data_IF_299767973223
#
_entry.id   IF_299767973223
#
_cell.length_a   1.000
_cell.length_b   1.000
_cell.length_c   1.000
_cell.angle_alpha   90.00
_cell.angle_beta   90.00
_cell.angle_gamma   90.00
#
_symmetry.space_group_name_H-M   'P 1'
#
loop_
_entity.id
_entity.type
_entity.pdbx_description
1 polymer ?
#
# COMPACT_ATOMS: atom_id res chain seq x y z
N UNK A 1 7.45 -7.58 -12.32
CA UNK A 1 6.76 -8.31 -11.14
C UNK A 1 6.99 -8.21 -9.54
N UNK A 2 8.52 -7.43 -9.28
CA UNK A 2 8.79 -7.84 -7.79
C UNK A 2 7.89 -6.50 -7.21
N UNK A 3 7.80 -5.41 -8.44
CA UNK A 3 7.25 -4.54 -7.71
C UNK A 3 5.28 -4.69 -7.41
N UNK A 4 4.77 -5.28 -7.94
CA UNK A 4 3.26 -6.07 -7.85
C UNK A 4 3.11 -6.78 -6.55
N UNK A 5 4.31 -7.96 -6.74
CA UNK A 5 4.61 -8.76 -5.97
C UNK A 5 4.41 -8.53 -4.44
N UNK A 6 5.40 -7.14 -4.02
CA UNK A 6 5.59 -6.54 -2.99
C UNK A 6 4.12 -5.89 -2.37
N UNK A 7 3.86 -5.03 -3.43
CA UNK A 7 2.42 -4.51 -3.23
C UNK A 7 1.11 -5.36 -2.43
N UNK A 8 1.44 -6.45 -3.75
CA UNK A 8 0.18 -7.65 -3.12
C UNK A 8 0.42 -8.25 -1.88
N UNK A 9 1.73 -9.00 -1.84
CA UNK A 9 2.04 -8.70 -0.47
C UNK A 9 2.09 -8.47 0.74
N UNK A 10 1.95 -6.53 0.80
CA UNK A 10 1.95 -5.89 2.14
C UNK A 10 0.24 -5.99 1.96
N UNK A 11 -0.66 -5.67 0.81
CA UNK A 11 -1.95 -5.90 0.87
C UNK A 11 -2.62 -6.62 1.76
N UNK A 12 -2.18 -8.30 1.22
CA UNK A 12 -2.70 -10.03 1.49
C UNK A 12 -2.13 -9.43 3.17
N UNK A 13 -1.44 -9.45 3.17
CA UNK A 13 -0.70 -9.01 4.72
C UNK A 13 -1.58 -8.58 5.81
N UNK A 14 -1.59 -6.96 5.59
CA UNK A 14 -2.52 -6.38 6.01
C UNK A 14 -4.16 -7.48 6.38
N UNK A 15 -4.92 -7.42 4.81
CA UNK A 15 -5.95 -8.17 5.08
C UNK A 15 -6.34 -9.72 6.02
N UNK A 16 -4.93 -10.11 5.70
CA UNK A 16 -5.17 -11.16 7.03
C UNK A 16 -4.56 -11.09 8.24
N UNK A 17 -4.15 -9.93 8.95
CA UNK A 17 -4.15 -9.67 10.13
C UNK A 17 -4.93 -8.57 10.87
N UNK A 18 -5.76 -7.87 9.83
CA UNK A 18 -7.42 -7.40 10.04
C UNK A 18 -8.14 -8.78 10.37
N UNK A 19 -8.35 -9.83 9.74
CA UNK A 19 -9.18 -10.92 9.83
C UNK A 19 -8.56 -11.97 10.64
N UNK A 20 -6.87 -11.87 11.42
CA UNK A 20 -7.24 -12.12 12.14
C UNK A 20 -6.98 -11.78 13.77
N UNK A 21 -7.00 -10.01 13.62
CA UNK A 21 -7.44 -9.65 14.96
C UNK A 21 -9.11 -9.86 14.86
N UNK A 22 -9.84 -9.42 14.02
CA UNK A 22 -11.14 -9.65 14.06
C UNK A 22 -11.70 -10.79 14.71
N UNK A 23 -11.23 -12.34 14.20
CA UNK A 23 -11.54 -13.41 14.62
C UNK A 23 -11.31 -13.78 16.26
N UNK A 24 -10.11 -12.79 16.60
CA UNK A 24 -9.50 -13.41 17.89
C UNK A 24 -10.92 -12.49 19.03
N UNK A 25 -11.07 -11.62 18.40
CA UNK A 25 -11.76 -10.14 19.24
C UNK A 25 -13.09 -10.85 19.57
N UNK A 26 -13.49 -11.18 18.05
CA UNK A 26 -15.37 -11.64 18.12
C UNK A 26 -14.98 -13.40 18.18
N UNK A 27 -14.28 -13.91 19.16
CA UNK A 27 -14.12 -15.53 19.98
C UNK A 27 -15.03 -16.38 20.74
N UNK A 28 -15.45 -15.09 21.24
CA UNK A 28 -16.56 -15.31 21.99
C UNK A 28 -17.85 -15.00 21.97
N UNK A 29 -18.32 -14.38 20.90
CA UNK A 29 -19.54 -14.16 20.11
C UNK A 29 -19.76 -15.44 19.14
N UNK A 30 -21.04 -16.26 19.62
CA UNK A 30 -21.47 -17.02 18.88
C UNK A 30 -21.91 -16.70 17.28
N UNK A 31 -21.89 -17.61 16.24
CA UNK A 31 -22.27 -17.07 14.93
C UNK A 31 -21.21 -16.22 14.23
N UNK A 32 -20.31 -15.31 15.07
CA UNK A 32 -19.55 -13.88 14.45
C UNK A 32 -18.84 -15.04 13.36
N UNK A 33 -18.43 -16.30 13.17
CA UNK A 33 -17.81 -16.56 11.80
C UNK A 33 -17.93 -16.68 10.64
N UNK A 34 -19.67 -16.96 10.54
CA UNK A 34 -20.75 -16.97 9.48
C UNK A 34 -20.89 -15.01 9.09
N UNK A 35 -20.88 -14.25 9.56
CA UNK A 35 -21.08 -12.99 9.42
C UNK A 35 -19.82 -12.53 9.18
N UNK A 36 -18.51 -13.11 9.28
CA UNK A 36 -17.26 -12.61 9.04
C UNK A 36 -17.05 -13.38 7.27
N UNK A 37 -17.64 -14.17 7.30
CA UNK A 37 -17.12 -14.77 5.59
C UNK A 37 -18.28 -14.04 5.17
N UNK A 38 -19.18 -14.07 5.37
CA UNK A 38 -20.18 -13.51 4.51
C UNK A 38 -19.55 -12.09 4.05
N UNK A 39 -19.37 -11.62 4.96
CA UNK A 39 -18.58 -10.15 4.65
C UNK A 39 -17.45 -10.28 3.97
N UNK A 40 -16.40 -11.09 3.80
CA UNK A 40 -15.66 -11.17 3.37
C UNK A 40 -16.09 -11.43 1.99
N UNK A 41 -16.76 -12.82 1.36
CA UNK A 41 -17.66 -13.01 0.32
C UNK A 41 -17.87 -11.79 -0.37
N UNK A 42 -18.86 -10.71 0.07
CA UNK A 42 -19.55 -9.32 -0.08
C UNK A 42 -18.57 -8.41 -0.35
N UNK A 43 -17.08 -8.26 0.34
CA UNK A 43 -16.36 -6.97 0.06
C UNK A 43 -15.32 -8.10 -1.26
N UNK A 44 -15.22 -9.37 -1.64
CA UNK A 44 -14.48 -9.71 -2.94
C UNK A 44 -15.38 -9.44 -3.93
N UNK A 45 -16.90 -9.39 -3.80
CA UNK A 45 -17.80 -9.47 -4.96
C UNK A 45 -17.59 -7.90 -5.44
N UNK A 46 -17.53 -7.31 -4.39
CA UNK A 46 -17.83 -5.87 -4.90
C UNK A 46 -16.35 -5.14 -5.19
N UNK A 47 -15.64 -6.06 -4.57
CA UNK A 47 -13.93 -5.60 -5.19
C UNK A 47 -13.85 -5.90 -6.87
N UNK A 48 -14.09 -7.27 -7.33
CA UNK A 48 -14.50 -7.79 -8.22
C UNK A 48 -14.97 -6.92 -9.27
N UNK A 49 -16.63 -6.38 -8.41
CA UNK A 49 -17.39 -5.48 -9.66
C UNK A 49 -16.22 -4.29 -9.87
N UNK A 50 -15.48 -3.69 -8.66
CA UNK A 50 -14.76 -2.67 -9.19
C UNK A 50 -13.98 -2.46 -10.15
N UNK A 51 -13.08 -3.91 -10.05
CA UNK A 51 -11.84 -3.66 -10.94
C UNK A 51 -12.26 -4.50 -12.21
N UNK A 52 -13.63 -4.93 -12.63
CA UNK A 52 -14.08 -4.87 -13.99
C UNK A 52 -14.32 -3.16 -14.30
N UNK A 53 -15.29 -2.39 -13.55
CA UNK A 53 -15.30 -0.90 -14.05
C UNK A 53 -14.00 -0.08 -14.27
N UNK A 54 -12.99 -0.56 -13.21
CA UNK A 54 -11.41 0.11 -13.52
C UNK A 54 -10.99 -0.25 -14.76
N UNK A 55 -11.24 -1.35 -15.07
CA UNK A 55 -10.84 -1.80 -16.55
C UNK A 55 -11.61 -1.12 -18.05
N UNK A 56 -12.71 -0.73 -17.39
CA UNK A 56 -13.23 -0.31 -18.73
C UNK A 56 -13.19 1.48 -18.58
N UNK A 57 -13.25 1.66 -17.74
CA UNK A 57 -12.27 3.04 -17.82
C UNK A 57 -11.29 3.52 -18.29
N UNK A 58 -10.51 2.60 -17.95
CA UNK A 58 -8.90 2.49 -18.62
C UNK A 58 -9.21 2.68 -20.18
N UNK A 59 -9.66 1.56 -20.83
CA UNK A 59 -9.74 1.42 -22.32
C UNK A 59 -10.41 2.26 -23.24
N UNK A 60 -11.20 3.23 -22.26
CA UNK A 60 -11.92 4.55 -22.99
C UNK A 60 -11.37 6.12 -22.99
N UNK A 61 -9.84 5.74 -22.36
CA UNK A 61 -9.03 7.33 -21.89
C UNK A 61 -7.69 7.02 -23.42
N UNK A 62 -7.75 6.01 -23.61
CA UNK A 62 -6.37 5.44 -24.57
C UNK A 62 -6.04 6.76 -25.89
N UNK A 63 -5.88 7.85 -25.60
CA UNK A 63 -5.97 8.35 -26.61
C UNK A 63 -5.74 9.87 -26.38
N UNK A 64 -4.43 10.62 -26.09
CA UNK A 64 -4.40 11.97 -26.62
C UNK A 64 -2.55 12.43 -25.34
N UNK A 65 -1.26 12.07 -26.37
CA UNK A 65 -0.61 12.73 -25.57
C UNK A 65 0.09 12.16 -24.19
N UNK A 66 0.76 11.10 -25.04
CA UNK A 66 1.64 9.52 -24.44
C UNK A 66 2.47 10.02 -22.93
N UNK A 67 3.38 11.24 -23.24
CA UNK A 67 4.15 11.50 -22.14
C UNK A 67 3.54 12.21 -20.93
N UNK A 68 2.87 13.41 -21.21
CA UNK A 68 1.73 13.90 -19.93
C UNK A 68 0.98 12.89 -19.43
N UNK A 69 0.79 12.14 -20.10
CA UNK A 69 -0.23 10.97 -19.74
C UNK A 69 0.85 10.15 -19.07
N UNK A 70 1.77 9.55 -19.16
CA UNK A 70 2.70 8.56 -18.65
C UNK A 70 3.24 9.51 -17.55
N UNK A 71 3.44 10.77 -17.44
CA UNK A 71 3.96 11.23 -16.37
C UNK A 71 3.15 11.50 -15.54
N UNK A 72 1.86 12.10 -15.72
CA UNK A 72 1.03 12.47 -14.66
C UNK A 72 0.04 10.58 -14.11
N UNK A 73 0.19 9.99 -14.36
CA UNK A 73 0.00 8.45 -14.03
C UNK A 73 1.01 8.56 -12.80
N UNK A 74 2.32 8.66 -13.54
CA UNK A 74 3.77 8.63 -12.18
C UNK A 74 3.08 9.08 -10.78
N UNK A 75 2.96 10.38 -11.36
CA UNK A 75 2.40 11.02 -10.08
C UNK A 75 1.05 10.97 -9.29
N UNK A 76 0.28 10.29 -9.85
CA UNK A 76 -0.79 9.41 -9.33
C UNK A 76 -0.40 8.67 -8.51
N UNK A 77 0.40 7.92 -9.27
CA UNK A 77 1.05 6.36 -8.39
C UNK A 77 1.71 6.74 -7.45
N UNK A 78 2.04 7.81 -7.20
CA UNK A 78 3.46 8.46 -5.81
C UNK A 78 2.94 8.80 -4.99
N UNK A 79 1.16 9.60 -5.59
CA UNK A 79 0.60 10.30 -4.30
C UNK A 79 -0.65 9.43 -4.16
N UNK A 80 -0.87 8.45 -4.68
CA UNK A 80 -1.50 7.06 -4.04
C UNK A 80 -0.81 6.04 -3.11
N UNK A 81 0.32 5.90 -3.65
CA UNK A 81 1.17 5.21 -2.65
C UNK A 81 1.27 5.31 -1.20
N UNK A 82 1.85 7.15 -1.48
CA UNK A 82 2.13 7.91 0.00
C UNK A 82 1.07 8.26 0.82
N UNK A 83 -0.31 8.00 0.30
CA UNK A 83 -1.51 8.12 0.84
C UNK A 83 -1.81 6.40 1.41
N UNK A 84 -1.60 5.51 1.17
CA UNK A 84 -1.67 4.03 1.52
C UNK A 84 -0.50 4.17 2.80
N UNK A 85 0.90 4.40 2.64
CA UNK A 85 1.82 4.20 3.71
C UNK A 85 1.35 5.45 4.84
N UNK A 86 0.66 6.70 4.66
CA UNK A 86 0.76 7.38 5.67
C UNK A 86 -0.72 7.17 6.45
N UNK A 87 -1.68 6.85 5.81
CA UNK A 87 -3.09 6.40 6.05
C UNK A 87 -2.95 4.55 7.38
N UNK A 88 -2.20 3.69 6.83
CA UNK A 88 -1.36 2.94 7.69
C UNK A 88 -0.70 3.05 8.92
N UNK A 89 -0.44 4.22 9.44
CA UNK A 89 0.05 4.39 10.58
C UNK A 89 -1.02 4.61 11.61
N UNK A 90 -0.61 4.09 12.54
CA UNK A 90 -1.87 3.52 13.57
C UNK A 90 -3.08 3.11 13.35
N UNK A 91 -3.27 2.60 12.23
CA UNK A 91 -4.62 2.10 11.72
C UNK A 91 -4.70 0.85 12.83
N UNK A 92 -3.95 -0.07 12.90
CA UNK A 92 -4.40 -1.73 13.16
C UNK A 92 -4.54 -1.41 14.73
N UNK A 93 -3.77 -0.47 15.15
CA UNK A 93 -4.78 -0.16 17.25
C UNK A 93 -6.15 0.32 17.29
N UNK A 94 -6.32 1.32 16.48
CA UNK A 94 -8.03 2.11 15.88
C UNK A 94 -8.42 1.32 15.75
N UNK A 95 -8.10 0.06 14.69
CA UNK A 95 -8.90 -1.54 14.54
C UNK A 95 -9.22 -2.18 15.47
N UNK A 96 -8.52 -2.69 16.23
CA UNK A 96 -8.34 -3.28 17.78
C UNK A 96 -9.50 -2.51 18.69
N UNK A 97 -9.13 -1.35 19.33
CA UNK A 97 -9.97 -0.45 19.97
C UNK A 97 -11.61 -0.49 19.82
N UNK A 98 -11.76 -0.28 18.10
CA UNK A 98 -13.45 -0.07 17.63
C UNK A 98 -13.84 -1.58 17.75
N UNK A 99 -13.34 -2.91 17.27
CA UNK A 99 -13.67 -3.69 17.39
C UNK A 99 -14.20 -4.42 18.97
N UNK A 100 -13.05 -4.14 19.60
CA UNK A 100 -13.41 -4.81 21.25
C UNK A 100 -14.85 -3.84 21.42
N UNK A 101 -14.76 -2.32 21.50
CA UNK A 101 -16.06 -1.87 21.70
C UNK A 101 -17.17 -2.30 20.86
N UNK A 102 -17.26 -2.97 19.58
CA UNK A 102 -18.00 -3.50 18.77
C UNK A 102 -18.67 -4.63 19.27
N UNK A 103 -17.54 -5.66 19.91
CA UNK A 103 -17.77 -6.79 20.23
C UNK A 103 -18.65 -7.11 21.66
N UNK A 104 -18.24 -5.96 22.66
CA UNK A 104 -18.66 -5.91 23.90
C UNK A 104 -20.05 -5.44 23.47
N UNK A 105 -20.74 -4.45 22.58
CA UNK A 105 -21.46 -3.85 22.72
C UNK A 105 -22.56 -4.93 21.88
N UNK A 106 -21.95 -5.95 21.47
CA UNK A 106 -22.64 -7.11 20.57
C UNK A 106 -23.65 -8.11 21.34
N UNK A 107 -22.14 -8.44 22.43
CA UNK A 107 -22.39 -9.34 23.62
C UNK A 107 -23.63 -8.88 24.61
N UNK A 108 -23.74 -7.01 24.45
CA UNK A 108 -24.82 -6.43 25.61
C UNK A 108 -26.28 -6.82 24.64
N UNK A 109 -26.20 -7.12 23.52
CA UNK A 109 -26.99 -7.20 22.52
C UNK A 109 -27.60 -5.40 21.99
N UNK A 110 -26.88 -4.83 22.43
CA UNK A 110 -26.65 -3.47 22.19
C UNK A 110 -26.48 -3.10 20.69
N UNK A 111 -25.79 -3.85 19.99
CA UNK A 111 -25.13 -4.03 18.27
C UNK A 111 -25.53 -5.43 17.69
N UNK A 112 -25.70 -4.82 16.51
CA UNK A 112 -26.20 -6.36 15.67
C UNK A 112 -25.05 -6.94 14.78
N UNK A 113 -25.16 -8.06 14.88
CA UNK A 113 -23.92 -8.94 13.91
C UNK A 113 -24.15 -8.31 12.44
N UNK A 114 -24.77 -7.59 12.20
CA UNK A 114 -24.90 -6.64 10.58
C UNK A 114 -23.74 -5.95 10.88
N UNK A 115 -23.26 -4.87 11.60
CA UNK A 115 -22.57 -4.18 11.99
C UNK A 115 -21.19 -4.79 11.52
N UNK A 116 -20.55 -6.14 12.20
CA UNK A 116 -19.72 -6.59 11.95
C UNK A 116 -19.41 -7.10 10.31
N UNK A 117 -20.62 -8.00 9.80
CA UNK A 117 -20.81 -8.33 8.26
C UNK A 117 -20.44 -6.87 7.67
N UNK A 118 -20.91 -5.95 7.81
CA UNK A 118 -20.24 -4.83 6.96
C UNK A 118 -18.96 -4.06 7.24
N UNK A 119 -18.65 -3.96 8.56
CA UNK A 119 -17.70 -4.00 9.11
C UNK A 119 -16.34 -4.50 7.91
N UNK A 120 -15.95 -5.93 8.15
CA UNK A 120 -15.22 -6.99 7.16
C UNK A 120 -15.33 -6.65 6.07
N UNK A 121 -17.02 -6.32 5.18
CA UNK A 121 -17.23 -6.10 4.03
C UNK A 121 -16.54 -5.13 2.84
N UNK A 122 -17.03 -4.07 3.92
CA UNK A 122 -16.39 -2.45 3.98
C UNK A 122 -14.79 -2.61 3.78
N UNK A 123 -14.01 -3.49 4.89
CA UNK A 123 -12.74 -3.84 4.67
C UNK A 123 -12.27 -4.30 3.65
N UNK A 124 -12.05 -5.03 3.48
CA UNK A 124 -11.78 -5.97 2.49
C UNK A 124 -12.24 -5.39 0.84
N UNK A 125 -13.32 -4.78 0.51
CA UNK A 125 -13.56 -4.38 -0.57
C UNK A 125 -12.22 -2.83 -0.56
N UNK A 126 -12.47 -2.21 0.07
CA UNK A 126 -11.41 -1.29 0.65
C UNK A 126 -9.87 -2.08 0.10
N UNK A 127 -9.52 -2.94 0.67
CA UNK A 127 -7.79 -3.40 0.51
C UNK A 127 -7.67 -3.96 -0.39
N UNK A 128 -9.08 -4.29 -1.35
CA UNK A 128 -9.09 -4.85 -2.43
C UNK A 128 -8.73 -3.95 -3.54
N UNK A 129 -10.02 -3.02 -3.80
CA UNK A 129 -9.41 -1.96 -4.00
C UNK A 129 -8.14 -0.97 -4.19
N UNK A 130 -7.57 -0.88 -3.22
CA UNK A 130 -6.27 -0.58 -3.17
C UNK A 130 -5.43 -1.66 -3.74
N UNK A 131 -5.48 -3.19 -3.34
CA UNK A 131 -4.68 -3.61 -4.34
C UNK A 131 -4.74 -3.17 -6.14
N UNK A 132 -6.30 -3.74 -6.53
CA UNK A 132 -6.55 -3.23 -7.86
C UNK A 132 -5.94 -2.37 -8.50
N UNK A 133 -5.83 -1.14 -7.91
CA UNK A 133 -5.70 0.32 -8.61
C UNK A 133 -4.11 0.01 -8.64
N UNK A 134 -3.38 -0.26 -7.43
CA UNK A 134 -1.88 -0.19 -7.33
C UNK A 134 -1.48 -1.03 -8.19
N UNK A 135 -1.78 -2.19 -8.46
CA UNK A 135 -1.38 -2.84 -9.26
C UNK A 135 -1.76 -2.64 -10.87
N UNK A 136 -2.59 -1.79 -11.29
CA UNK A 136 -3.13 -1.99 -12.54
C UNK A 136 -2.46 -0.57 -12.92
N UNK A 137 -2.12 0.64 -11.89
CA UNK A 137 -1.31 1.52 -11.77
C UNK A 137 0.27 1.29 -12.11
N UNK A 138 1.16 0.37 -12.25
CA UNK A 138 1.94 0.21 -12.14
C UNK A 138 2.21 -0.84 -13.70
N UNK A 139 1.16 -1.58 -13.80
CA UNK A 139 1.28 -2.04 -14.98
C UNK A 139 0.83 -1.61 -16.28
N UNK A 140 0.26 -0.04 -16.04
CA UNK A 140 -0.27 1.06 -17.07
C UNK A 140 0.90 1.53 -17.10
N UNK A 141 2.49 1.62 -16.72
CA UNK A 141 3.41 2.51 -16.99
C UNK A 141 4.39 1.68 -17.34
N UNK A 142 4.34 0.34 -16.83
CA UNK A 142 5.31 -0.67 -17.41
C UNK A 142 4.59 -1.22 -18.08
N UNK A 143 5.62 -1.60 -19.58
CA UNK A 143 4.93 -3.05 -20.16
C UNK A 143 5.21 -4.02 -20.08
N UNK A 144 4.30 -4.85 -19.10
CA UNK A 144 4.42 -5.93 -18.79
C UNK A 144 3.75 -7.15 -19.30
N UNK A 145 4.48 -8.30 -19.63
CA UNK A 145 3.46 -9.66 -20.34
C UNK A 145 2.74 -10.05 -19.41
N UNK A 146 0.99 -10.47 -19.47
CA UNK A 146 0.49 -10.70 -18.88
C UNK A 146 0.96 -11.95 -17.70
N UNK A 147 2.00 -12.80 -18.27
CA UNK A 147 3.06 -13.92 -17.87
C UNK A 147 3.32 -13.58 -16.59
N UNK A 148 3.96 -12.82 -16.45
CA UNK A 148 4.47 -11.55 -15.55
C UNK A 148 3.95 -10.95 -13.92
N UNK A 149 2.72 -10.61 -14.99
CA UNK A 149 1.89 -9.85 -13.97
C UNK A 149 1.28 -10.99 -13.21
N UNK A 150 0.34 -12.16 -13.62
CA UNK A 150 0.32 -13.34 -12.70
C UNK A 150 0.58 -13.58 -11.66
N UNK A 151 2.30 -13.95 -12.20
CA UNK A 151 3.47 -14.75 -11.13
C UNK A 151 3.62 -13.51 -9.95
N UNK A 152 3.39 -11.77 -10.12
CA UNK A 152 3.70 -11.12 -9.25
C UNK A 152 2.04 -11.35 -8.05
N UNK A 153 1.60 -11.19 -9.09
CA UNK A 153 0.41 -11.08 -7.73
C UNK A 153 0.16 -12.62 -7.33
N UNK A 154 -0.04 -13.86 -7.76
CA UNK A 154 0.22 -14.85 -6.72
C UNK A 154 1.07 -15.21 -6.15
N UNK A 155 2.39 -14.59 -6.36
CA UNK A 155 3.47 -14.85 -5.37
C UNK A 155 3.52 -13.60 -4.23
N UNK A 156 3.20 -12.33 -4.52
CA UNK A 156 2.57 -12.00 -3.62
C UNK A 156 1.32 -12.10 -2.64
N UNK A 157 0.45 -12.37 -3.08
CA UNK A 157 -0.58 -13.18 -2.57
C UNK A 157 -0.58 -14.40 -1.33
N UNK A 158 -0.29 -15.16 -2.34
CA UNK A 158 0.62 -16.17 -1.39
C UNK A 158 1.88 -16.43 -0.03
N UNK A 159 2.58 -15.23 -0.09
CA UNK A 159 3.22 -15.04 0.67
C UNK A 159 3.19 -14.46 1.48
N UNK A 160 2.06 -12.89 1.18
CA UNK A 160 1.20 -12.44 2.18
C UNK A 160 0.07 -13.19 3.47
N UNK A 161 -0.61 -14.11 2.50
CA UNK A 161 -1.80 -15.07 3.26
C UNK A 161 -0.84 -15.54 4.49
N UNK A 162 0.41 -16.43 3.40
CA UNK A 162 1.04 -17.23 4.42
C UNK A 162 1.77 -16.49 5.42
N UNK A 163 2.45 -15.78 5.23
CA UNK A 163 3.22 -15.12 6.30
C UNK A 163 1.93 -14.54 7.45
N UNK A 164 0.78 -13.67 6.98
CA UNK A 164 -0.43 -13.75 7.69
C UNK A 164 -0.50 -14.96 8.90
N UNK A 165 -1.24 -16.19 8.24
CA UNK A 165 -1.34 -17.07 8.66
C UNK A 165 -0.64 -17.44 9.98
N UNK A 166 1.10 -17.60 9.71
CA UNK A 166 1.71 -17.85 10.59
C UNK A 166 1.87 -17.17 11.85
N UNK A 167 1.69 -15.81 11.47
CA UNK A 167 1.54 -14.32 12.67
C UNK A 167 0.17 -14.87 13.33
N UNK A 168 -1.01 -15.36 12.90
CA UNK A 168 -2.22 -15.53 12.98
C UNK A 168 -2.17 -16.69 14.19
N UNK A 169 -1.41 -17.83 13.92
CA UNK A 169 -1.42 -18.99 14.68
C UNK A 169 0.22 -18.89 16.02
N UNK A 170 0.48 -17.80 16.15
CA UNK A 170 1.57 -17.12 17.15
C UNK A 170 2.60 -18.05 16.89
N UNK A 171 3.59 -18.52 15.65
CA UNK A 171 4.53 -18.57 15.56
C UNK A 171 5.58 -17.23 15.68
N UNK A 172 5.21 -16.08 14.81
CA UNK A 172 5.70 -15.21 15.54
C UNK A 172 5.13 -13.97 15.97
N UNK A 173 6.14 -13.91 17.45
CA UNK A 173 6.15 -12.87 18.99
C UNK A 173 5.63 -11.42 18.11
N UNK A 174 4.82 -10.83 18.34
CA UNK A 174 4.12 -9.50 18.53
C UNK A 174 5.30 -8.38 18.26
N UNK A 175 6.43 -8.86 18.75
CA UNK A 175 7.45 -7.80 18.97
C UNK A 175 8.36 -8.00 17.53
N UNK A 176 7.90 -8.94 16.63
CA UNK A 176 8.72 -9.00 14.96
C UNK A 176 7.78 -7.86 14.19
N UNK A 177 6.27 -8.22 14.32
CA UNK A 177 5.16 -7.13 13.59
C UNK A 177 5.85 -5.86 12.87
N UNK A 178 6.03 -5.24 14.16
CA UNK A 178 6.54 -3.47 13.73
C UNK A 178 7.47 -3.99 12.71
N UNK A 179 9.04 -4.63 12.84
CA UNK A 179 9.46 -4.91 11.59
C UNK A 179 9.43 -4.77 10.77
N UNK A 180 8.59 -6.05 10.02
CA UNK A 180 8.00 -5.79 9.05
C UNK A 180 7.20 -4.95 8.44
N UNK A 181 6.04 -4.70 9.19
CA UNK A 181 5.80 -3.08 9.12
C UNK A 181 6.62 -1.77 8.51
N UNK A 182 7.79 -1.64 9.15
CA UNK A 182 8.58 -0.62 9.18
C UNK A 182 9.59 -0.78 7.95
N UNK A 183 9.71 -2.42 7.09
CA UNK A 183 10.60 -2.43 6.53
C UNK A 183 9.89 -2.32 5.00
N UNK A 184 8.46 -2.55 5.08
CA UNK A 184 7.60 -2.79 4.01
C UNK A 184 7.42 -1.20 3.76
N UNK A 185 7.21 -0.33 4.51
CA UNK A 185 7.19 1.12 4.65
C UNK A 185 8.07 1.54 4.09
N UNK A 186 9.36 1.37 4.58
CA UNK A 186 10.62 1.72 3.71
C UNK A 186 10.60 1.33 2.50
N UNK A 187 10.34 0.67 2.20
CA UNK A 187 10.67 -0.15 0.59
C UNK A 187 9.41 0.18 -0.22
N UNK A 188 8.47 0.83 -0.08
CA UNK A 188 7.17 1.29 -0.36
C UNK A 188 7.24 2.89 -0.62
N UNK A 189 7.97 4.09 0.34
CA UNK A 189 8.62 5.12 0.31
C UNK A 189 9.35 4.90 -0.77
N UNK A 190 10.78 4.49 -0.90
CA UNK A 190 11.38 3.98 -2.02
C UNK A 190 10.90 3.71 -3.37
N UNK A 191 9.62 3.13 -3.47
CA UNK A 191 9.06 3.09 -4.77
C UNK A 191 8.19 3.99 -5.53
N UNK A 192 7.56 4.78 -4.11
CA UNK A 192 7.20 5.90 -4.59
C UNK A 192 8.26 7.12 -4.74
N UNK A 193 9.21 7.31 -4.36
CA UNK A 193 10.37 8.12 -4.60
C UNK A 193 10.95 8.09 -6.21
N UNK A 194 10.84 6.68 -6.41
CA UNK A 194 11.53 5.91 -7.55
C UNK A 194 10.17 6.48 -8.97
N UNK A 195 9.16 6.22 -8.32
CA UNK A 195 7.72 6.51 -9.77
C UNK A 195 8.08 8.50 -9.55
N UNK A 196 7.95 8.94 -8.58
CA UNK A 196 8.19 10.58 -8.90
C UNK A 196 9.46 11.11 -9.86
N UNK A 197 10.63 10.61 -9.58
CA UNK A 197 12.02 10.31 -10.28
C UNK A 197 11.29 10.27 -11.87
N UNK A 198 11.05 8.63 -12.09
CA UNK A 198 10.38 8.34 -13.40
C UNK A 198 9.71 9.21 -14.41
N UNK A 199 8.66 10.09 -13.35
CA UNK A 199 7.99 11.45 -13.65
C UNK A 199 8.85 12.43 -13.99
N UNK A 200 9.48 12.64 -13.14
CA UNK A 200 10.58 13.92 -13.28
C UNK A 200 11.77 13.72 -14.99
N UNK A 201 12.02 12.31 -14.73
CA UNK A 201 12.58 12.06 -16.43
C UNK A 201 11.75 11.96 -17.05
N UNK A 202 10.94 11.27 -17.20
CA UNK A 202 9.73 11.70 -18.83
C UNK A 202 9.44 13.38 -19.10
N UNK A 203 9.13 14.18 -17.76
CA UNK A 203 8.73 15.22 -18.11
C UNK A 203 10.28 16.40 -18.88
N UNK A 204 11.61 15.63 -18.17
CA UNK A 204 12.78 16.36 -18.97
C UNK A 204 13.36 16.18 -20.39
N UNK A 205 12.58 14.70 -20.32
CA UNK A 205 13.20 13.93 -21.45
C UNK A 205 12.47 14.72 -22.96
N UNK A 206 11.18 14.95 -22.71
CA UNK A 206 10.33 15.33 -23.59
C UNK A 206 10.31 16.65 -23.52
N UNK A 207 11.13 17.32 -22.83
CA UNK A 207 11.49 18.98 -23.40
C UNK A 207 10.16 19.94 -22.13
N UNK A 208 9.63 19.41 -22.25
CA UNK A 208 8.68 19.77 -21.39
C UNK A 208 8.95 20.89 -20.25
N UNK A 209 10.01 20.19 -19.58
CA UNK A 209 10.98 20.70 -18.12
C UNK A 209 12.01 20.72 -18.29
N UNK A 210 12.53 22.29 -18.80
CA UNK A 210 13.80 22.03 -19.10
C UNK A 210 14.88 22.79 -17.58
N UNK A 211 13.98 22.86 -17.06
CA UNK A 211 15.02 22.84 -15.19
C UNK A 211 15.78 21.63 -14.70
N UNK A 212 17.19 21.69 -14.35
CA UNK A 212 17.66 20.78 -14.27
C UNK A 212 17.70 19.36 -15.11
N UNK A 213 17.51 19.46 -16.06
CA UNK A 213 17.31 18.75 -17.38
C UNK A 213 18.54 17.86 -17.38
N UNK A 214 19.87 18.78 -16.84
CA UNK A 214 21.28 18.18 -17.58
C UNK A 214 21.55 16.77 -16.74
N UNK A 215 22.44 16.14 -16.93
CA UNK A 215 23.13 14.81 -16.73
C UNK A 215 23.57 15.28 -15.20
N UNK A 216 23.25 14.87 -14.15
CA UNK A 216 23.89 15.55 -12.72
C UNK A 216 25.17 14.26 -12.36
N UNK A 217 25.17 12.84 -12.60
CA UNK A 217 26.62 12.36 -12.28
C UNK A 217 26.44 11.04 -13.61
N UNK A 218 27.46 10.09 -13.68
CA UNK A 218 27.15 8.72 -13.81
C UNK A 218 27.83 7.50 -13.05
N UNK A 219 26.93 6.63 -12.45
CA UNK A 219 27.29 5.69 -11.69
C UNK A 219 27.27 4.24 -12.73
N UNK A 220 27.41 3.97 -13.61
CA UNK A 220 27.42 3.07 -14.89
C UNK A 220 28.47 2.36 -14.44
N UNK A 221 29.67 2.86 -14.08
CA UNK A 221 30.98 2.15 -13.28
C UNK A 221 30.94 1.41 -12.83
N UNK A 222 29.77 1.20 -11.76
CA UNK A 222 29.74 1.03 -10.35
C UNK A 222 28.18 -0.25 -10.66
N UNK A 223 27.21 0.24 -11.08
CA UNK A 223 25.90 -0.77 -11.27
C UNK A 223 25.49 -0.18 -12.72
N UNK A 224 25.99 -0.91 -13.80
CA UNK A 224 25.21 -0.32 -15.09
C UNK A 224 23.31 -0.72 -14.85
N UNK A 225 22.79 0.47 -15.48
CA UNK A 225 20.88 0.08 -15.63
C UNK A 225 20.89 -1.23 -16.27
N UNK A 226 21.45 -1.61 -16.79
CA UNK A 226 21.56 -2.92 -18.19
C UNK A 226 21.56 -4.06 -17.16
N UNK A 227 22.74 -4.34 -16.19
CA UNK A 227 22.76 -5.53 -15.51
C UNK A 227 21.27 -6.33 -14.87
N UNK A 228 21.72 -7.22 -14.24
CA UNK A 228 20.52 -7.86 -13.03
C UNK A 228 20.31 -7.30 -12.21
N UNK A 229 21.46 -7.03 -11.69
CA UNK A 229 21.66 -5.96 -10.08
C UNK A 229 20.91 -4.17 -10.52
N UNK A 230 21.18 -3.82 -11.52
CA UNK A 230 21.24 -2.39 -11.71
C UNK A 230 19.20 -2.18 -11.77
N UNK A 231 18.86 -2.87 -12.69
CA UNK A 231 17.27 -3.67 -12.66
C UNK A 231 16.37 -3.92 -11.53
N UNK A 232 17.41 -4.73 -10.47
CA UNK A 232 16.69 -4.99 -9.01
C UNK A 232 16.80 -3.43 -8.32
N UNK A 233 17.68 -2.74 -8.63
CA UNK A 233 18.01 -1.56 -7.85
C UNK A 233 17.17 -0.79 -8.36
N UNK A 234 16.99 -0.65 -9.79
CA UNK A 234 15.49 0.50 -9.61
C UNK A 234 14.65 0.05 -9.76
N UNK A 235 13.69 -0.93 -9.26
CA UNK A 235 12.40 -1.72 -9.20
C UNK A 235 11.84 -1.14 -8.05
N UNK A 236 13.54 -1.48 -6.34
CA UNK A 236 13.37 -1.74 -5.27
C UNK A 236 13.81 -0.39 -4.38
N UNK A 237 14.04 0.77 -5.13
CA UNK A 237 14.78 1.95 -4.80
C UNK A 237 14.69 2.70 -5.62
N UNK A 238 14.21 2.52 -7.43
CA UNK A 238 13.92 3.67 -7.89
C UNK A 238 15.45 4.54 -8.52
N UNK A 239 16.56 3.33 -8.52
CA UNK A 239 18.16 3.93 -8.81
C UNK A 239 17.97 4.28 -10.31
N UNK A 240 18.28 4.92 -10.77
CA UNK A 240 19.01 5.31 -11.91
C UNK A 240 20.48 5.84 -12.35
N UNK A 241 21.78 5.14 -12.72
CA UNK A 241 22.79 5.29 -13.33
C UNK A 241 23.33 6.85 -13.76
N UNK A 242 22.26 7.24 -14.58
CA UNK A 242 22.63 8.39 -15.10
C UNK A 242 21.41 9.32 -15.05
N UNK A 243 20.85 9.50 -13.55
CA UNK A 243 20.18 10.82 -13.44
C UNK A 243 20.36 12.58 -13.25
N UNK A 244 19.14 12.86 -13.71
CA UNK A 244 19.39 14.52 -13.79
C UNK A 244 18.77 15.01 -12.71
N UNK A 245 19.12 16.28 -12.59
CA UNK A 245 19.24 17.12 -11.00
C UNK A 245 17.69 16.79 -10.36
N UNK A 246 16.83 17.06 -11.74
CA UNK A 246 15.37 17.01 -11.36
C UNK A 246 14.73 15.57 -10.70
N UNK A 247 15.28 14.51 -11.44
CA UNK A 247 15.30 13.33 -11.35
C UNK A 247 15.26 13.06 -9.25
N UNK A 248 16.82 13.48 -9.17
CA UNK A 248 17.07 13.24 -7.63
C UNK A 248 15.91 14.00 -6.60
N UNK A 249 16.14 15.51 -6.64
CA UNK A 249 14.81 16.15 -6.06
C UNK A 249 13.92 15.75 -5.80
N UNK A 250 13.05 15.08 -7.14
CA UNK A 250 11.84 14.82 -7.17
C UNK A 250 11.41 13.08 -6.29
N UNK A 251 12.63 12.99 -6.41
CA UNK A 251 12.81 11.13 -5.26
C UNK A 251 13.13 11.74 -4.11
N UNK A 252 14.29 12.58 -3.84
CA UNK A 252 14.28 12.65 -2.08
C UNK A 252 13.30 13.95 -1.67
N UNK A 253 12.40 14.51 -2.19
CA UNK A 253 11.65 15.32 -1.65
C UNK A 253 10.63 14.59 -1.68
N UNK A 254 9.43 13.30 -2.59
CA UNK A 254 8.81 12.32 -2.35
C UNK A 254 9.37 11.41 -0.85
N UNK A 255 10.13 11.33 -0.66
CA UNK A 255 10.41 11.05 0.84
C UNK A 255 10.24 11.31 1.87
N UNK A 256 10.95 12.64 1.91
CA UNK A 256 11.03 13.71 2.95
C UNK A 256 9.85 14.15 3.17
N UNK A 257 9.10 14.62 2.47
CA UNK A 257 7.38 14.88 2.41
C UNK A 257 6.75 13.79 3.26
N UNK A 258 6.90 12.11 2.71
CA UNK A 258 6.15 11.16 3.26
C UNK A 258 7.12 10.94 4.70
N UNK A 259 7.98 10.75 4.94
CA UNK A 259 8.63 10.88 6.65
C UNK A 259 7.98 11.98 7.35
N UNK A 260 7.89 13.32 6.63
CA UNK A 260 7.54 14.46 7.79
C UNK A 260 6.14 13.96 8.16
N UNK A 261 5.28 13.76 7.17
CA UNK A 261 3.96 13.43 7.32
C UNK A 261 3.24 12.55 8.16
N UNK A 262 4.77 11.15 7.79
CA UNK A 262 4.49 10.31 9.15
C UNK A 262 4.51 10.36 10.83
N UNK A 263 5.70 11.40 10.36
CA UNK A 263 6.26 11.91 12.24
C UNK A 263 5.46 12.50 12.69
N UNK A 264 4.72 13.73 11.79
CA UNK A 264 3.26 14.30 12.11
C UNK A 264 2.00 13.32 12.77
N UNK A 265 1.65 12.34 11.91
CA UNK A 265 0.45 11.84 12.74
C UNK A 265 1.19 10.64 13.63
N UNK A 266 2.07 10.30 13.68
CA UNK A 266 3.01 9.62 14.75
C UNK A 266 2.79 10.83 16.38
N UNK A 267 3.66 11.76 15.70
CA UNK A 267 3.29 12.48 17.53
C UNK A 267 1.99 13.34 17.53
N UNK A 268 0.99 13.37 17.00
CA UNK A 268 -0.26 13.76 16.85
C UNK A 268 -0.84 12.50 17.38
N UNK A 269 -0.44 11.63 17.45
CA UNK A 269 -1.66 10.29 18.08
C UNK A 269 -1.03 9.75 19.69
N UNK A 270 0.42 10.00 19.57
CA UNK A 270 1.07 9.87 21.13
C UNK A 270 0.36 11.27 22.05
N UNK A 271 0.65 12.11 21.48
CA UNK A 271 -0.14 13.53 22.55
C UNK A 271 -1.53 13.28 22.71
N UNK A 272 -2.77 12.95 21.88
CA UNK A 272 -4.11 12.20 22.34
C UNK A 272 -3.97 11.22 23.42
N UNK A 273 -3.27 10.50 23.32
CA UNK A 273 -2.95 9.41 24.70
C UNK A 273 -2.58 10.06 25.83
N UNK A 274 -1.94 10.78 25.77
CA UNK A 274 -1.19 11.55 26.87
C UNK A 274 -2.34 12.50 27.86
N UNK A 275 -3.00 13.61 26.73
CA UNK A 275 -4.12 14.24 27.07
C UNK A 275 -5.50 13.22 27.57
N UNK A 276 -5.58 12.41 27.09
CA UNK A 276 -7.01 11.71 27.59
C UNK A 276 -6.58 10.68 29.11
N UNK A 277 -4.88 9.99 29.09
CA UNK A 277 -4.42 9.69 30.16
C UNK A 277 -4.30 10.84 31.62
N UNK A 278 -4.52 11.55 31.47
CA UNK A 278 -4.26 13.06 32.19
C UNK A 278 -5.39 13.81 32.62
N UNK A 279 -7.18 13.09 31.80
CA UNK A 279 -7.90 13.78 32.39
C UNK A 279 -8.80 12.96 32.88
N UNK A 280 -8.37 11.11 32.59
CA UNK A 280 -8.76 10.13 33.66
C UNK A 280 -8.52 10.31 35.06
N UNK A 281 -7.02 10.98 35.70
CA UNK A 281 -6.64 11.20 36.36
C UNK A 281 -6.72 12.23 37.50
N UNK A 282 -7.90 13.15 36.90
CA UNK A 282 -8.11 14.40 37.68
C UNK A 282 -9.49 13.92 37.90
#
# INVERSE_FOLDING_TARGET
>A
MFKIALVVFRECLEISLLLGIILVVTKQIEKSRLYIIAGVMLGVVFASIFAFFTRKLSLSFGGIGDELFDSGIMILITILISWTIIWMQGYGIKVKQHINDLSVKIHEGNASYFMLFFLVATTILREGAEIIILVYSISSVETISSSIYLQGVIIGATSGFLLGLVIYFGFIKIANQKYIFKISTVLLMLIAGGFAASAAGILTSSGLVMFLSDQLWDSSWLVADRSMIGKILHIVTGYIARPNGLQVLAYFTTILLINIVIQIKLRYSQNNLISVQKNESN
#
